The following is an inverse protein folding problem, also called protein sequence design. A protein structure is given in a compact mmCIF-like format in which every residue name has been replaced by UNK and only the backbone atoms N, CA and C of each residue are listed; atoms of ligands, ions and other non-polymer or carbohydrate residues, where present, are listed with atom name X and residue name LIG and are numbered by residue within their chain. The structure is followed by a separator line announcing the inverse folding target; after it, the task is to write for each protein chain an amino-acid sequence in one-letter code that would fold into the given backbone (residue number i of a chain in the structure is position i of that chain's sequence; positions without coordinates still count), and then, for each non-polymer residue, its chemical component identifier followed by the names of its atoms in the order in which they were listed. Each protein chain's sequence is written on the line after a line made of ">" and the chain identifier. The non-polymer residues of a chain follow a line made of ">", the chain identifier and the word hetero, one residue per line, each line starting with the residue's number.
data_IF_109287646084
#
_entry.id   IF_109287646084
#
_cell.length_a   1.000
_cell.length_b   1.000
_cell.length_c   1.000
_cell.angle_alpha   90.00
_cell.angle_beta   90.00
_cell.angle_gamma   90.00
#
_symmetry.space_group_name_H-M   'P 1'
#
loop_
_entity.id
_entity.type
_entity.pdbx_description
1 polymer ?
#
# COMPACT_ATOMS: atom_id res chain seq x y z
N UNK A 1 18.86 74.29 -28.36
CA UNK A 1 18.93 73.47 -26.84
C UNK A 1 18.23 72.36 -27.25
N UNK A 2 18.93 71.17 -27.36
CA UNK A 2 17.79 69.56 -26.92
C UNK A 2 18.72 68.84 -26.39
N UNK A 3 17.53 67.87 -25.19
CA UNK A 3 18.18 67.38 -23.69
C UNK A 3 17.97 66.21 -24.69
N UNK A 4 18.90 65.56 -24.84
CA UNK A 4 19.41 63.88 -25.11
C UNK A 4 18.84 63.11 -23.88
N UNK A 5 17.18 62.61 -23.71
CA UNK A 5 17.13 61.40 -22.95
C UNK A 5 17.16 59.75 -22.57
N UNK A 6 18.38 59.53 -21.14
CA UNK A 6 18.91 58.49 -21.13
C UNK A 6 18.02 57.67 -20.45
N UNK A 7 18.07 56.51 -21.20
CA UNK A 7 16.75 54.98 -20.71
C UNK A 7 17.85 54.77 -19.84
N UNK A 8 17.70 54.36 -18.74
CA UNK A 8 18.26 53.41 -17.83
C UNK A 8 17.87 52.02 -17.67
N UNK A 9 18.29 51.22 -17.90
CA UNK A 9 17.68 49.18 -17.95
C UNK A 9 17.82 48.83 -16.82
N UNK A 10 16.77 48.67 -15.87
CA UNK A 10 16.90 47.82 -14.71
C UNK A 10 16.85 46.86 -15.03
N UNK A 11 18.21 45.99 -14.79
CA UNK A 11 18.29 44.42 -15.01
C UNK A 11 17.75 43.78 -13.78
N UNK A 12 16.65 43.48 -13.65
CA UNK A 12 15.88 42.68 -12.68
C UNK A 12 17.30 41.60 -12.63
N UNK A 13 17.91 41.26 -11.73
CA UNK A 13 18.79 39.93 -11.04
C UNK A 13 17.66 38.87 -10.23
N UNK A 14 16.61 38.40 -11.51
CA UNK A 14 16.12 37.44 -10.47
C UNK A 14 17.06 36.01 -9.41
N UNK A 15 17.38 36.34 -8.33
CA UNK A 15 17.82 35.36 -8.10
C UNK A 15 16.55 34.45 -7.19
N UNK A 16 16.70 33.20 -8.26
CA UNK A 16 15.88 32.13 -7.83
C UNK A 16 16.64 31.11 -6.88
N UNK A 17 16.64 31.56 -5.47
CA UNK A 17 16.71 31.28 -4.60
C UNK A 17 15.83 30.11 -4.38
N UNK A 18 15.43 28.71 -5.61
CA UNK A 18 15.12 27.81 -4.72
C UNK A 18 15.92 27.28 -3.15
N UNK A 19 14.70 27.73 -2.43
CA UNK A 19 14.94 27.17 -1.40
C UNK A 19 14.43 25.86 -1.45
N UNK A 20 15.76 25.02 -1.64
CA UNK A 20 15.34 23.69 -1.10
C UNK A 20 15.08 22.97 0.38
N UNK A 21 13.97 23.14 -0.05
CA UNK A 21 13.59 22.53 2.11
C UNK A 21 13.84 21.39 1.28
N UNK A 22 15.23 20.67 1.78
CA UNK A 22 15.76 19.28 1.63
C UNK A 22 15.06 19.27 3.31
N UNK A 23 14.02 18.12 3.13
CA UNK A 23 13.27 17.66 4.51
C UNK A 23 14.47 17.53 5.59
N UNK A 24 14.45 18.05 6.38
CA UNK A 24 16.05 17.81 7.22
C UNK A 24 16.19 17.42 8.60
N UNK A 25 15.60 15.69 7.80
CA UNK A 25 16.38 14.89 8.82
C UNK A 25 17.56 14.29 7.93
N UNK A 26 18.76 14.23 9.05
CA UNK A 26 20.05 13.77 8.51
C UNK A 26 19.96 12.13 8.50
N UNK A 27 21.15 11.83 8.56
CA UNK A 27 21.21 10.38 8.38
C UNK A 27 20.73 9.58 9.63
N UNK A 28 20.64 9.90 10.79
CA UNK A 28 19.83 9.76 12.33
C UNK A 28 18.60 9.14 12.14
N UNK A 29 18.02 8.30 12.54
CA UNK A 29 16.74 7.46 12.84
C UNK A 29 16.25 8.39 14.16
N UNK A 30 16.59 8.99 14.68
CA UNK A 30 16.11 9.84 15.98
C UNK A 30 14.60 10.00 16.03
N UNK A 31 13.44 9.95 16.58
CA UNK A 31 12.69 10.20 17.02
C UNK A 31 12.47 11.76 16.47
N UNK A 32 11.67 12.54 15.59
CA UNK A 32 11.62 13.89 15.52
C UNK A 32 10.16 14.65 16.24
N UNK A 33 10.49 15.43 17.06
CA UNK A 33 8.86 16.20 17.62
C UNK A 33 8.25 16.97 16.01
N UNK A 34 6.89 16.45 16.41
CA UNK A 34 6.01 17.60 15.14
C UNK A 34 4.99 18.27 16.51
N UNK A 35 4.40 19.40 16.13
CA UNK A 35 3.58 20.23 16.82
C UNK A 35 2.44 20.68 16.00
N UNK A 36 1.14 19.80 16.19
CA UNK A 36 0.32 20.44 15.51
C UNK A 36 -0.86 21.07 16.05
N UNK A 37 -0.66 22.51 15.49
CA UNK A 37 -1.91 23.46 16.02
C UNK A 37 -3.06 23.10 15.07
N UNK A 38 -4.62 22.72 15.43
CA UNK A 38 -5.34 22.83 14.86
C UNK A 38 -6.29 23.75 14.94
N UNK A 39 -7.19 24.31 13.98
CA UNK A 39 -8.05 25.77 13.72
C UNK A 39 -9.33 25.15 13.52
N UNK A 40 -10.25 24.83 13.77
CA UNK A 40 -11.52 24.79 13.34
C UNK A 40 -12.18 26.00 13.58
N UNK A 41 -12.96 26.59 12.15
CA UNK A 41 -13.96 27.65 12.11
C UNK A 41 -15.08 27.47 12.79
N UNK A 42 -15.78 27.04 13.67
CA UNK A 42 -17.09 27.01 14.13
C UNK A 42 -17.35 27.65 15.19
N UNK A 43 -18.64 26.81 15.90
CA UNK A 43 -19.24 27.84 17.41
C UNK A 43 -19.20 26.47 18.39
N UNK A 44 -18.53 27.35 19.73
CA UNK A 44 -18.51 26.18 20.59
C UNK A 44 -17.11 24.95 20.48
N UNK A 45 -17.40 23.96 21.71
CA UNK A 45 -16.55 22.68 21.67
C UNK A 45 -16.62 21.86 20.93
N UNK A 46 -15.67 21.32 19.87
CA UNK A 46 -16.18 19.82 19.44
C UNK A 46 -14.92 19.12 19.58
N UNK A 47 -15.59 17.62 19.64
CA UNK A 47 -14.13 16.63 19.95
C UNK A 47 -14.08 16.44 18.74
N UNK A 48 -12.82 15.65 18.08
CA UNK A 48 -12.15 15.04 17.40
C UNK A 48 -11.21 13.96 17.33
N UNK A 49 -11.31 12.88 16.75
CA UNK A 49 -10.49 11.83 17.29
C UNK A 49 -9.17 11.74 16.11
N UNK A 50 -7.85 11.72 16.76
CA UNK A 50 -6.67 11.81 15.85
C UNK A 50 -5.77 10.66 15.97
N UNK A 51 -5.50 10.03 14.86
CA UNK A 51 -4.62 9.12 15.14
C UNK A 51 -3.38 9.60 13.95
N UNK A 52 -1.90 8.50 14.02
CA UNK A 52 -1.06 8.46 13.29
C UNK A 52 0.04 7.25 14.09
N UNK A 53 1.01 7.05 13.31
CA UNK A 53 1.97 6.15 13.60
C UNK A 53 3.20 6.67 14.16
N UNK A 54 3.59 6.66 15.55
CA UNK A 54 4.73 7.24 16.08
C UNK A 54 6.01 6.72 15.68
N UNK A 55 6.99 6.82 15.80
CA UNK A 55 8.36 6.61 15.73
C UNK A 55 8.65 5.54 15.82
N UNK A 56 8.17 4.72 16.37
CA UNK A 56 8.61 3.08 16.94
C UNK A 56 7.47 2.54 15.47
N UNK A 57 7.21 3.48 15.31
CA UNK A 57 5.69 2.32 14.31
C UNK A 57 4.57 1.95 15.29
N UNK A 58 4.49 2.19 15.91
CA UNK A 58 2.70 2.28 17.16
C UNK A 58 2.22 3.13 17.05
N UNK A 59 1.12 2.45 16.59
CA UNK A 59 -0.35 3.58 16.71
C UNK A 59 -0.29 4.18 17.61
N UNK A 60 -0.67 5.52 17.46
CA UNK A 60 -1.31 6.34 18.33
C UNK A 60 -2.55 6.97 18.37
N UNK A 61 -3.38 6.86 19.47
CA UNK A 61 -5.21 7.57 19.12
C UNK A 61 -5.05 8.36 20.24
N UNK A 62 -5.53 9.70 20.10
CA UNK A 62 -5.70 10.85 20.60
C UNK A 62 -7.26 11.13 20.81
N UNK A 63 -7.66 11.14 21.64
CA UNK A 63 -9.09 12.07 21.49
C UNK A 63 -8.81 13.46 22.11
N UNK A 64 -9.12 14.22 20.87
CA UNK A 64 -8.88 15.92 21.32
C UNK A 64 -10.35 16.66 21.77
N UNK A 65 -10.50 17.82 22.50
CA UNK A 65 -11.21 19.03 22.49
C UNK A 65 -10.40 20.09 21.79
N UNK A 66 -11.67 20.54 20.85
CA UNK A 66 -11.21 21.86 20.10
C UNK A 66 -11.95 22.80 20.89
N UNK A 67 -10.81 23.80 22.12
CA UNK A 67 -11.84 25.00 23.38
C UNK A 67 -11.58 25.68 21.49
N UNK A 68 -12.98 26.15 21.87
CA UNK A 68 -12.63 27.71 21.04
C UNK A 68 -12.43 27.30 19.66
N UNK A 69 -12.96 26.11 19.12
CA UNK A 69 -12.01 25.34 17.63
C UNK A 69 -10.45 25.66 17.54
N UNK A 70 -9.93 25.49 18.53
CA UNK A 70 -8.40 25.64 18.62
C UNK A 70 -7.90 24.14 19.53
N UNK A 71 -6.84 23.54 19.24
CA UNK A 71 -6.08 22.32 19.57
C UNK A 71 -5.22 22.49 19.06
N UNK A 72 -3.87 22.23 20.44
CA UNK A 72 -2.36 21.62 20.27
C UNK A 72 -2.15 20.07 20.60
N UNK A 73 -1.46 19.44 19.61
CA UNK A 73 -0.83 18.08 19.61
C UNK A 73 0.28 18.34 19.56
N UNK A 74 1.07 17.32 20.41
CA UNK A 74 2.58 17.15 20.29
C UNK A 74 2.97 15.52 20.03
N UNK A 75 4.20 14.78 19.53
CA UNK A 75 4.10 13.90 19.28
C UNK A 75 5.38 13.83 18.55
N UNK A 76 5.99 12.51 18.24
CA UNK A 76 7.04 12.01 17.76
C UNK A 76 6.92 11.27 16.58
N UNK A 77 7.81 11.89 15.48
CA UNK A 77 7.36 10.58 14.18
C UNK A 77 8.67 9.95 13.60
N UNK A 78 9.25 9.36 13.52
CA UNK A 78 10.16 8.68 12.57
C UNK A 78 9.99 8.99 11.22
N UNK A 79 10.67 10.51 11.00
CA UNK A 79 10.72 11.27 9.91
C UNK A 79 9.19 11.67 9.14
N UNK A 80 8.64 10.98 8.43
CA UNK A 80 6.89 11.20 8.20
C UNK A 80 6.13 10.43 8.02
N UNK A 81 4.99 10.58 8.93
CA UNK A 81 3.42 9.37 8.52
C UNK A 81 2.27 9.83 8.33
N UNK A 82 1.74 9.21 8.19
CA UNK A 82 -0.13 9.54 7.76
C UNK A 82 -0.51 9.73 8.73
N UNK A 83 -1.02 10.92 9.56
CA UNK A 83 -1.96 11.69 9.95
C UNK A 83 -3.72 11.36 9.89
N UNK A 84 -4.48 10.67 10.38
CA UNK A 84 -6.26 10.96 10.14
C UNK A 84 -6.69 11.94 11.44
N UNK A 85 -7.16 12.90 10.89
CA UNK A 85 -8.54 13.95 11.98
C UNK A 85 -9.71 13.33 11.66
N UNK A 86 -10.50 12.66 12.48
CA UNK A 86 -12.00 12.30 12.26
C UNK A 86 -12.67 13.62 13.13
N UNK A 87 -13.38 13.83 12.78
CA UNK A 87 -14.27 15.50 12.83
C UNK A 87 -15.67 15.17 13.49
N UNK A 88 -16.02 13.66 12.57
CA UNK A 88 -17.18 13.32 12.92
C UNK A 88 -16.77 11.67 14.02
N UNK A 89 -17.13 11.58 14.79
CA UNK A 89 -17.20 10.77 15.92
C UNK A 89 -18.58 9.48 15.47
N UNK A 90 -19.31 9.63 14.93
CA UNK A 90 -20.53 8.92 14.90
C UNK A 90 -19.75 8.02 13.75
N UNK A 91 -19.55 8.97 12.57
CA UNK A 91 -18.93 8.05 11.45
C UNK A 91 -18.06 7.96 11.14
N UNK A 92 -16.74 6.80 11.76
CA UNK A 92 -15.63 6.63 11.84
C UNK A 92 -14.94 6.18 10.57
N UNK A 93 -15.75 6.58 9.02
CA UNK A 93 -15.57 5.69 8.00
C UNK A 93 -14.18 6.58 7.54
N UNK A 94 -12.96 6.02 7.41
CA UNK A 94 -11.93 6.89 6.68
C UNK A 94 -11.64 6.92 5.20
N UNK A 95 -13.02 6.85 4.61
CA UNK A 95 -13.19 7.51 3.47
C UNK A 95 -14.34 8.42 3.59
N UNK A 96 -14.45 8.80 4.58
CA UNK A 96 -16.00 9.79 4.94
C UNK A 96 -15.36 10.91 4.60
N UNK A 97 -17.08 12.15 4.74
CA UNK A 97 -16.42 13.40 4.23
C UNK A 97 -16.26 14.15 5.43
N UNK A 98 -16.10 13.62 7.08
CA UNK A 98 -15.55 14.13 8.23
C UNK A 98 -13.88 13.70 8.29
N UNK A 99 -13.20 12.67 7.43
CA UNK A 99 -11.97 12.56 7.74
C UNK A 99 -10.52 13.76 7.04
N UNK A 100 -9.96 14.34 7.88
CA UNK A 100 -8.67 14.86 6.87
C UNK A 100 -7.68 13.81 7.00
N UNK A 101 -7.33 13.53 5.83
CA UNK A 101 -6.17 12.74 5.76
C UNK A 101 -5.02 13.67 5.25
N UNK A 102 -3.47 13.24 5.93
CA UNK A 102 -2.44 14.41 6.02
C UNK A 102 -1.50 14.19 6.24
N UNK A 103 -0.22 14.31 5.82
CA UNK A 103 1.09 14.14 5.80
C UNK A 103 1.32 15.05 7.15
N UNK A 104 1.97 14.23 8.08
CA UNK A 104 2.72 14.56 9.53
C UNK A 104 4.30 14.13 8.95
N UNK A 105 4.88 15.29 9.44
CA UNK A 105 6.26 15.67 8.93
C UNK A 105 7.07 16.32 10.77
N UNK A 106 7.83 16.28 10.86
CA UNK A 106 8.73 16.85 11.78
C UNK A 106 8.66 18.70 11.92
N UNK A 107 8.68 18.73 13.05
CA UNK A 107 8.30 20.71 13.12
C UNK A 107 7.00 21.23 13.60
N UNK A 108 6.53 22.52 12.89
CA UNK A 108 5.38 22.91 13.51
C UNK A 108 4.24 22.86 12.34
N UNK A 109 3.34 22.21 12.75
CA UNK A 109 2.22 22.63 11.35
C UNK A 109 1.17 23.23 11.91
N UNK A 110 0.35 24.05 10.93
CA UNK A 110 -0.92 24.51 11.70
C UNK A 110 -2.45 23.68 10.44
N UNK A 111 -3.02 23.55 11.12
CA UNK A 111 -4.48 22.64 10.22
C UNK A 111 -5.50 23.63 10.10
N UNK A 112 -6.08 24.42 9.69
CA UNK A 112 -6.92 25.61 9.68
C UNK A 112 -8.48 24.79 8.60
N UNK A 113 -9.59 24.73 9.32
CA UNK A 113 -10.47 24.07 8.63
C UNK A 113 -12.07 24.39 8.82
N UNK A 114 -13.40 24.27 7.81
CA UNK A 114 -14.12 24.54 8.00
C UNK A 114 -15.11 23.07 7.70
N UNK A 115 -15.90 23.04 8.98
CA UNK A 115 -17.22 22.17 8.57
C UNK A 115 -18.53 22.63 8.33
N UNK A 116 -18.61 21.79 6.98
CA UNK A 116 -20.65 22.24 6.85
C UNK A 116 -21.56 20.39 6.14
N UNK A 117 -21.92 20.59 7.21
CA UNK A 117 -23.10 19.29 7.73
C UNK A 117 -21.95 17.71 7.72
N UNK A 118 -21.36 18.20 8.67
CA UNK A 118 -20.21 17.27 8.96
C UNK A 118 -19.21 17.09 7.81
N UNK A 119 -19.12 17.48 6.73
CA UNK A 119 -18.54 17.34 5.50
C UNK A 119 -17.39 19.00 5.45
N UNK A 120 -15.82 18.27 5.70
CA UNK A 120 -15.06 18.70 6.22
C UNK A 120 -14.39 19.87 4.50
N UNK A 121 -14.42 21.07 4.67
CA UNK A 121 -14.26 22.07 3.26
C UNK A 121 -13.24 23.04 3.97
N UNK A 122 -12.75 24.06 2.69
CA UNK A 122 -11.58 24.80 3.04
C UNK A 122 -10.45 24.64 4.29
N UNK A 123 -9.43 23.23 3.54
CA UNK A 123 -8.49 22.76 5.01
C UNK A 123 -7.57 23.61 4.02
N UNK A 124 -6.75 24.10 4.86
CA UNK A 124 -5.58 24.73 4.50
C UNK A 124 -4.32 23.98 5.81
N UNK A 125 -3.07 24.05 5.21
CA UNK A 125 -1.95 24.17 6.16
C UNK A 125 -0.61 24.96 6.04
N UNK A 126 -0.36 24.89 7.10
CA UNK A 126 0.94 26.13 7.37
C UNK A 126 2.05 25.38 8.14
N UNK A 127 3.41 24.83 7.31
CA UNK A 127 4.82 24.73 7.69
C UNK A 127 4.59 22.76 8.04
N UNK A 128 3.83 22.57 6.71
CA UNK A 128 4.00 21.10 6.51
C UNK A 128 3.94 21.12 4.57
N UNK A 129 4.93 21.31 4.70
CA UNK A 129 5.71 21.17 3.21
C UNK A 129 4.97 19.77 2.33
N UNK A 130 5.19 18.49 3.28
CA UNK A 130 4.83 17.75 2.29
C UNK A 130 3.15 17.95 1.65
N UNK A 131 2.73 17.68 3.10
CA UNK A 131 0.82 18.13 2.74
C UNK A 131 0.87 19.30 1.72
N UNK A 132 1.56 20.16 1.65
CA UNK A 132 1.27 21.52 0.36
C UNK A 132 1.83 20.66 -0.81
N UNK A 133 2.79 20.03 -0.89
CA UNK A 133 2.43 19.64 -2.44
C UNK A 133 1.93 18.42 -2.42
N UNK A 134 1.34 17.49 -1.73
CA UNK A 134 0.30 16.61 -1.77
C UNK A 134 -0.94 17.27 -2.43
N UNK A 135 -1.59 18.33 -1.64
CA UNK A 135 -2.43 19.25 -1.98
C UNK A 135 -2.26 20.17 -3.53
N UNK A 136 -1.05 20.42 -3.93
CA UNK A 136 -0.72 20.92 -5.21
C UNK A 136 -1.07 19.88 -6.37
N UNK A 137 -0.32 18.84 -5.65
CA UNK A 137 -0.65 17.41 -6.90
C UNK A 137 -2.28 17.15 -6.99
N UNK A 138 -2.62 16.98 -5.57
CA UNK A 138 -4.38 16.63 -5.97
C UNK A 138 -5.14 17.64 -6.59
N UNK A 139 -4.54 19.32 -6.50
CA UNK A 139 -5.47 20.19 -7.09
C UNK A 139 -4.96 19.87 -9.03
N UNK A 140 -4.08 19.56 -9.45
CA UNK A 140 -3.55 19.54 -9.95
C UNK A 140 -3.64 18.17 -11.40
N UNK A 141 -4.93 17.43 -10.65
CA UNK A 141 -5.31 16.33 -10.99
C UNK A 141 -6.77 16.39 -10.72
N UNK A 142 -7.64 17.43 -10.27
CA UNK A 142 -9.14 17.51 -9.71
C UNK A 142 -9.94 16.89 -10.87
N UNK A 143 -9.17 17.14 -12.03
CA UNK A 143 -10.24 16.93 -13.56
C UNK A 143 -9.94 15.31 -13.49
N UNK A 144 -9.25 14.97 -13.28
CA UNK A 144 -9.47 13.18 -13.37
C UNK A 144 -9.68 12.49 -12.13
N UNK A 145 -9.65 13.17 -10.80
CA UNK A 145 -11.03 12.55 -10.09
C UNK A 145 -11.95 12.96 -10.25
N UNK A 146 -12.64 13.76 -10.65
CA UNK A 146 -13.67 14.02 -11.21
C UNK A 146 -14.76 13.19 -11.72
N UNK A 147 -13.95 12.87 -12.94
CA UNK A 147 -14.19 11.99 -14.28
C UNK A 147 -14.34 10.61 -13.54
N UNK A 148 -13.35 10.23 -12.71
CA UNK A 148 -13.29 8.77 -11.65
C UNK A 148 -14.68 8.87 -11.20
N UNK A 149 -14.79 10.23 -10.36
CA UNK A 149 -16.09 9.65 -9.06
C UNK A 149 -17.40 9.84 -10.56
N UNK A 150 -17.21 10.43 -11.56
CA UNK A 150 -18.66 10.61 -12.80
C UNK A 150 -18.43 9.10 -13.03
N UNK A 151 -17.28 8.49 -13.61
CA UNK A 151 -17.35 6.85 -13.85
C UNK A 151 -18.18 6.10 -13.14
N UNK A 152 -17.73 6.12 -12.00
CA UNK A 152 -18.04 5.62 -10.80
C UNK A 152 -19.56 5.68 -10.30
N UNK A 153 -20.37 6.52 -10.75
CA UNK A 153 -21.89 6.78 -10.31
C UNK A 153 -21.99 6.20 -11.94
N UNK A 154 -21.96 6.52 -12.80
CA UNK A 154 -22.29 5.97 -13.89
C UNK A 154 -22.16 4.24 -14.34
N UNK A 155 -20.70 3.50 -13.82
CA UNK A 155 -20.91 1.99 -13.62
C UNK A 155 -22.65 1.42 -12.93
N UNK A 156 -22.90 2.41 -11.96
CA UNK A 156 -23.84 1.62 -11.21
C UNK A 156 -25.16 1.79 -11.20
N UNK A 157 -25.33 2.95 -12.85
CA UNK A 157 -26.00 3.02 -13.65
C UNK A 157 -26.38 1.94 -14.47
N UNK A 158 -25.34 2.19 -15.30
CA UNK A 158 -25.45 1.65 -17.04
C UNK A 158 -25.79 0.36 -16.44
N UNK A 159 -26.49 -0.72 -17.97
CA UNK A 159 -26.40 -2.31 -18.11
C UNK A 159 -25.13 -2.84 -18.36
N UNK A 160 -25.21 -4.48 -18.50
CA UNK A 160 -23.62 -5.28 -18.44
C UNK A 160 -23.45 -4.63 -19.70
N UNK A 161 -23.98 -4.79 -21.09
CA UNK A 161 -23.29 -4.41 -22.15
C UNK A 161 -22.24 -3.35 -22.03
N UNK A 162 -22.66 -1.86 -21.61
CA UNK A 162 -22.44 -1.07 -21.30
C UNK A 162 -21.06 -0.60 -20.32
N UNK A 163 -21.00 -1.90 -19.05
CA UNK A 163 -20.41 -1.61 -18.39
C UNK A 163 -18.91 -2.29 -18.41
N UNK A 164 -18.14 -2.58 -19.55
CA UNK A 164 -17.14 -2.83 -20.43
C UNK A 164 -16.40 -1.60 -20.49
N UNK A 165 -17.54 -0.74 -21.59
CA UNK A 165 -16.85 0.57 -21.83
C UNK A 165 -16.26 1.57 -20.68
N UNK A 166 -17.14 1.82 -19.96
CA UNK A 166 -17.17 2.21 -18.53
C UNK A 166 -16.20 1.90 -18.06
N UNK A 167 -15.66 1.01 -17.35
CA UNK A 167 -14.54 0.29 -17.15
C UNK A 167 -13.42 0.31 -17.82
N UNK A 168 -13.42 0.37 -18.99
CA UNK A 168 -11.99 0.76 -19.95
C UNK A 168 -11.67 2.17 -19.84
N UNK A 169 -12.89 3.30 -19.95
CA UNK A 169 -12.69 4.43 -19.60
C UNK A 169 -12.41 4.64 -18.16
N UNK A 170 -12.71 4.03 -16.97
CA UNK A 170 -11.87 3.57 -15.53
C UNK A 170 -10.85 3.84 -15.80
N UNK A 171 -10.40 2.69 -16.06
CA UNK A 171 -8.96 2.04 -15.80
C UNK A 171 -8.16 2.79 -16.64
N UNK A 172 -8.38 3.55 -17.58
CA UNK A 172 -7.74 4.75 -18.51
C UNK A 172 -7.48 6.25 -17.83
N UNK A 173 -8.98 6.56 -17.06
CA UNK A 173 -8.64 7.54 -15.83
C UNK A 173 -7.38 7.26 -14.44
N UNK A 174 -7.87 6.02 -14.01
CA UNK A 174 -6.48 6.19 -13.18
C UNK A 174 -5.07 5.57 -13.47
N UNK A 175 -4.94 5.16 -14.71
CA UNK A 175 -3.34 4.90 -14.95
C UNK A 175 -3.08 6.17 -15.17
N UNK A 176 -3.91 7.35 -15.92
CA UNK A 176 -3.03 8.26 -15.60
C UNK A 176 -3.00 9.38 -14.67
N UNK A 177 -4.02 8.86 -13.46
CA UNK A 177 -3.50 9.37 -12.19
C UNK A 177 -2.33 8.96 -11.73
N UNK A 178 -1.73 7.75 -12.11
CA UNK A 178 -0.72 6.90 -11.65
C UNK A 178 0.67 7.41 -12.39
N UNK A 179 0.18 7.49 -13.59
CA UNK A 179 1.55 8.19 -14.30
C UNK A 179 1.79 9.97 -13.71
N UNK A 180 0.79 10.70 -13.49
CA UNK A 180 0.71 12.19 -13.10
C UNK A 180 1.24 11.68 -11.72
N UNK A 181 1.24 10.62 -10.65
CA UNK A 181 1.80 10.68 -9.47
C UNK A 181 3.14 9.90 -9.88
N UNK A 182 3.82 9.06 -10.51
CA UNK A 182 5.37 8.75 -10.91
C UNK A 182 5.69 10.18 -11.21
N UNK A 183 5.10 10.46 -12.23
CA UNK A 183 6.26 12.21 -12.89
C UNK A 183 6.55 12.68 -11.37
N UNK A 184 5.42 13.00 -10.57
CA UNK A 184 5.99 13.59 -9.53
C UNK A 184 6.80 13.20 -8.87
N UNK A 185 6.66 11.68 -8.27
CA UNK A 185 7.52 11.24 -7.46
C UNK A 185 9.20 11.03 -8.11
N UNK A 186 9.60 11.17 -9.36
CA UNK A 186 10.63 11.31 -10.51
C UNK A 186 11.49 12.73 -10.36
N UNK A 187 10.25 13.60 -10.25
CA UNK A 187 10.76 15.18 -10.25
C UNK A 187 11.02 15.46 -8.89
N UNK A 188 10.67 14.87 -7.60
CA UNK A 188 10.75 14.91 -6.73
C UNK A 188 10.72 13.95 -5.33
N UNK A 189 11.89 13.29 -5.56
CA UNK A 189 12.47 12.04 -4.93
C UNK A 189 12.80 12.68 -3.38
N UNK A 190 13.26 13.71 -3.09
CA UNK A 190 13.14 14.29 -1.91
C UNK A 190 12.05 14.41 -0.69
N UNK A 191 10.59 14.05 -0.96
CA UNK A 191 9.49 15.35 -0.89
C UNK A 191 8.84 13.52 -0.17
N UNK A 192 8.64 13.57 1.09
CA UNK A 192 7.57 12.31 1.73
C UNK A 192 5.98 12.53 1.40
N UNK A 193 5.63 13.68 -0.12
CA UNK A 193 4.54 13.49 -1.29
C UNK A 193 4.66 12.39 -1.75
N UNK A 194 5.87 12.03 -2.15
CA UNK A 194 6.50 11.41 -3.32
C UNK A 194 6.26 9.78 -2.54
N UNK A 195 6.80 9.56 -1.19
CA UNK A 195 6.46 8.57 -0.68
C UNK A 195 5.05 8.03 -0.50
N UNK A 196 4.38 9.27 -0.09
CA UNK A 196 2.78 9.40 0.23
C UNK A 196 2.15 8.43 -0.92
N UNK A 197 2.50 9.38 -2.43
CA UNK A 197 1.38 9.01 -3.37
C UNK A 197 2.18 7.80 -4.48
N UNK A 198 3.20 6.93 -4.30
CA UNK A 198 3.75 6.04 -4.08
C UNK A 198 3.48 4.73 -3.75
N UNK A 199 2.92 5.29 -2.25
CA UNK A 199 2.09 4.06 -1.45
C UNK A 199 0.67 4.23 -1.72
N UNK A 200 0.15 5.11 -2.23
CA UNK A 200 -0.89 5.49 -2.39
C UNK A 200 -1.54 5.12 -3.75
N UNK A 201 -0.59 4.52 -4.72
CA UNK A 201 -0.77 3.81 -6.02
C UNK A 201 -0.19 2.74 -6.00
N UNK A 202 0.19 1.80 -4.84
CA UNK A 202 1.57 0.76 -5.08
C UNK A 202 0.59 -0.54 -6.26
N UNK A 203 -0.79 -0.46 -5.83
CA UNK A 203 -1.35 -1.93 -6.39
C UNK A 203 -1.95 -1.33 -7.67
N UNK A 204 -1.69 0.07 -8.55
CA UNK A 204 -1.99 0.44 -9.34
C UNK A 204 -0.63 -0.21 -10.28
N UNK A 205 0.16 -0.63 -9.91
CA UNK A 205 1.48 -0.80 -11.16
C UNK A 205 2.09 -2.00 -10.66
N UNK A 206 3.07 -2.50 -12.03
CA UNK A 206 3.81 -3.83 -12.31
C UNK A 206 4.85 -3.08 -10.86
N UNK A 207 5.00 -4.71 -10.45
CA UNK A 207 6.12 -4.33 -9.27
C UNK A 207 7.58 -4.35 -9.39
N UNK A 208 7.78 -4.27 -10.77
CA UNK A 208 9.48 -3.67 -11.58
C UNK A 208 9.13 -2.10 -11.52
N UNK A 209 8.10 -2.08 -11.75
CA UNK A 209 7.98 0.14 -11.63
C UNK A 209 7.63 0.19 -10.47
N UNK A 210 7.22 -0.54 -9.08
CA UNK A 210 7.09 0.41 -7.60
C UNK A 210 8.77 0.01 -7.51
N UNK A 211 9.53 -1.22 -7.74
CA UNK A 211 10.77 -1.47 -6.95
C UNK A 211 11.65 0.27 -7.76
N UNK A 212 11.29 0.07 -9.49
CA UNK A 212 12.68 1.40 -10.00
C UNK A 212 12.35 2.52 -9.17
N UNK A 213 11.22 2.57 -8.91
CA UNK A 213 10.79 3.98 -8.15
C UNK A 213 10.78 4.55 -6.73
N UNK A 214 10.69 3.39 -6.37
CA UNK A 214 11.36 3.46 -4.74
C UNK A 214 12.93 3.05 -4.81
N UNK A 215 13.11 2.67 -5.36
CA UNK A 215 15.20 2.97 -5.61
C UNK A 215 15.24 4.51 -5.92
N UNK A 216 14.55 5.33 -6.56
CA UNK A 216 14.93 6.47 -6.90
C UNK A 216 14.60 7.59 -5.52
N UNK A 217 13.70 7.00 -5.05
CA UNK A 217 13.86 7.71 -3.25
C UNK A 217 14.42 8.06 -2.76
N UNK A 218 14.75 9.33 -2.04
CA UNK A 218 15.88 9.85 -1.27
C UNK A 218 15.64 8.53 0.15
N UNK A 219 16.85 8.76 0.93
CA UNK A 219 16.84 7.78 1.75
C UNK A 219 16.21 7.98 2.63
N UNK A 220 15.58 9.15 3.04
CA UNK A 220 14.88 10.00 4.36
C UNK A 220 13.55 9.72 4.07
N UNK A 221 12.68 9.23 2.27
CA UNK A 221 11.99 9.23 2.12
C UNK A 221 11.43 7.85 2.38
N UNK A 222 12.40 6.94 1.73
CA UNK A 222 12.64 5.00 2.28
C UNK A 222 12.42 4.95 3.63
N UNK A 223 13.19 5.64 4.40
CA UNK A 223 12.89 5.54 6.22
C UNK A 223 11.71 6.03 6.53
N UNK A 224 10.77 6.88 5.97
CA UNK A 224 9.95 7.08 6.66
C UNK A 224 8.58 6.14 6.73
N UNK A 225 7.51 6.10 7.14
CA UNK A 225 6.60 5.21 7.15
C UNK A 225 5.84 4.98 5.87
N UNK A 226 5.67 5.91 4.96
CA UNK A 226 5.55 5.27 3.13
C UNK A 226 6.47 4.69 2.75
N UNK A 227 7.94 4.74 3.30
CA UNK A 227 8.68 4.08 2.28
C UNK A 227 8.91 2.51 3.11
N UNK A 228 8.78 2.78 4.33
CA UNK A 228 8.59 1.18 4.45
C UNK A 228 7.69 0.01 4.41
N UNK A 229 6.52 1.13 4.40
CA UNK A 229 5.27 0.20 3.28
C UNK A 229 5.80 -0.22 2.06
N UNK A 230 6.05 0.39 1.42
CA UNK A 230 6.62 0.81 0.12
C UNK A 230 7.80 -0.41 -0.06
N UNK A 231 8.61 -0.51 1.19
CA UNK A 231 9.63 -1.48 0.83
C UNK A 231 9.01 -3.00 0.93
N UNK A 232 8.28 -2.70 1.88
CA UNK A 232 7.71 -4.79 2.71
C UNK A 232 7.26 -4.70 1.46
N UNK A 233 6.79 -3.97 0.76
CA UNK A 233 5.48 -4.84 -0.73
C UNK A 233 6.62 -5.34 -1.69
N UNK A 234 7.78 -4.53 -1.75
CA UNK A 234 8.87 -5.05 -3.12
C UNK A 234 9.61 -5.49 -2.31
N UNK A 235 9.99 -5.61 -1.30
CA UNK A 235 10.76 -6.93 -0.99
C UNK A 235 10.17 -8.19 -0.56
N UNK A 236 9.10 -8.01 -0.29
CA UNK A 236 7.82 -9.37 -0.39
C UNK A 236 7.90 -9.99 -1.86
N UNK A 237 8.42 -9.43 -3.24
CA UNK A 237 7.68 -9.58 -4.44
C UNK A 237 8.86 -9.50 -5.27
N UNK A 238 9.91 -8.94 -5.06
CA UNK A 238 10.93 -9.40 -6.35
C UNK A 238 11.75 -10.50 -5.81
N UNK A 239 12.15 -10.90 -6.81
CA UNK A 239 13.40 -11.93 -7.05
C UNK A 239 14.98 -10.81 -7.12
N UNK A 240 14.86 -9.81 -7.15
CA UNK A 240 16.12 -8.83 -6.84
C UNK A 240 16.96 -9.01 -5.88
N UNK A 241 17.74 -9.74 -5.63
CA UNK A 241 18.81 -10.07 -4.72
C UNK A 241 19.72 -9.00 -3.59
N UNK A 242 20.61 -8.39 -4.93
CA UNK A 242 20.96 -6.97 -4.86
C UNK A 242 19.95 -6.09 -4.07
N UNK A 243 18.70 -5.85 -4.78
CA UNK A 243 17.97 -5.06 -4.19
C UNK A 243 17.53 -5.51 -2.69
N UNK A 244 17.18 -6.77 -2.19
CA UNK A 244 17.16 -6.86 -0.84
C UNK A 244 18.22 -7.10 0.32
N UNK A 245 19.48 -7.22 -0.39
CA UNK A 245 20.70 -7.04 0.42
C UNK A 245 20.83 -5.83 0.54
N UNK A 246 20.27 -4.87 -0.38
CA UNK A 246 20.29 -3.24 -0.06
C UNK A 246 19.35 -2.90 0.88
N UNK A 247 18.45 -3.11 1.27
CA UNK A 247 17.40 -2.99 1.95
C UNK A 247 16.89 -3.90 3.17
N UNK A 248 17.93 -4.41 3.91
CA UNK A 248 17.70 -5.68 4.93
C UNK A 248 17.88 -4.75 6.26
N UNK A 249 17.69 -3.27 6.41
CA UNK A 249 18.44 -3.47 7.82
C UNK A 249 16.87 -2.53 8.56
N UNK A 250 16.02 -4.05 8.47
CA UNK A 250 14.78 -3.13 9.41
C UNK A 250 14.66 -4.77 10.16
N UNK A 251 14.42 -5.23 11.52
CA UNK A 251 13.47 -5.96 12.14
C UNK A 251 12.72 -6.73 11.29
N UNK A 252 11.81 -6.23 10.59
CA UNK A 252 10.99 -6.86 9.63
C UNK A 252 11.75 -8.00 8.60
N UNK A 253 12.80 -7.16 8.57
CA UNK A 253 13.25 -7.64 7.01
C UNK A 253 14.33 -9.12 7.49
N UNK A 254 14.80 -8.45 8.76
CA UNK A 254 15.53 -9.44 9.22
C UNK A 254 15.04 -11.24 9.33
N UNK A 255 13.95 -11.02 9.97
CA UNK A 255 13.26 -12.02 9.87
C UNK A 255 13.08 -13.07 8.57
N UNK A 256 13.41 -12.19 7.25
CA UNK A 256 12.96 -12.98 5.90
C UNK A 256 14.71 -12.81 5.01
N UNK A 257 15.94 -12.44 5.93
CA UNK A 257 16.56 -12.56 5.21
C UNK A 257 17.62 -13.44 4.30
N UNK A 258 16.73 -14.57 5.11
CA UNK A 258 17.05 -15.80 4.90
C UNK A 258 16.17 -16.42 3.85
N UNK A 259 15.16 -15.78 3.80
CA UNK A 259 14.06 -16.55 2.44
C UNK A 259 14.05 -15.20 1.35
N UNK A 260 14.55 -16.27 0.78
CA UNK A 260 15.09 -15.32 -0.98
C UNK A 260 13.80 -15.94 -2.19
N UNK A 261 13.06 -17.43 -1.56
CA UNK A 261 12.14 -17.88 -2.55
C UNK A 261 11.50 -18.56 -1.84
N UNK A 262 9.97 -18.98 -2.47
CA UNK A 262 9.57 -20.25 -1.77
C UNK A 262 10.30 -21.22 -1.31
N UNK A 263 11.85 -21.68 -1.78
CA UNK A 263 11.72 -22.80 -1.52
C UNK A 263 13.15 -22.64 -0.13
N UNK A 264 12.87 -20.98 0.48
CA UNK A 264 13.99 -20.84 1.52
C UNK A 264 12.70 -21.55 2.83
N UNK A 265 11.32 -21.91 2.56
CA UNK A 265 10.21 -21.62 3.67
C UNK A 265 10.68 -23.56 3.89
N UNK A 266 9.71 -23.49 4.73
CA UNK A 266 9.98 -24.85 5.65
C UNK A 266 8.48 -24.77 6.66
N UNK A 267 7.86 -25.65 6.44
CA UNK A 267 6.30 -25.51 7.55
C UNK A 267 5.75 -26.73 8.19
N UNK A 268 5.26 -27.39 8.87
CA UNK A 268 4.66 -28.46 8.95
C UNK A 268 3.69 -28.90 8.45
N UNK A 269 3.41 -30.26 8.17
CA UNK A 269 2.41 -30.71 7.67
C UNK A 269 1.23 -31.51 8.84
N UNK A 270 0.51 -32.17 7.90
CA UNK A 270 -0.69 -32.79 8.78
C UNK A 270 -0.31 -33.85 9.88
N UNK A 271 1.17 -34.53 9.57
CA UNK A 271 1.64 -35.39 10.39
C UNK A 271 2.18 -34.38 11.57
N UNK A 272 2.74 -33.25 11.36
CA UNK A 272 3.55 -32.36 12.14
C UNK A 272 4.85 -32.38 12.13
N UNK A 273 5.18 -33.28 10.97
CA UNK A 273 6.62 -33.09 10.20
C UNK A 273 6.82 -32.00 9.16
N UNK A 274 7.94 -31.15 9.65
CA UNK A 274 8.35 -30.09 8.55
C UNK A 274 8.39 -30.57 7.21
N UNK A 275 8.50 -29.57 6.49
CA UNK A 275 8.13 -30.04 5.05
C UNK A 275 8.99 -28.34 4.13
N UNK A 276 10.23 -28.68 3.73
CA UNK A 276 11.08 -28.01 3.02
C UNK A 276 10.06 -27.97 1.83
N UNK A 277 10.12 -26.82 1.34
CA UNK A 277 9.38 -26.44 -0.21
C UNK A 277 10.47 -26.41 -1.08
N UNK A 278 11.75 -26.40 -0.93
CA UNK A 278 12.28 -26.67 -1.87
C UNK A 278 12.10 -27.94 -2.36
N UNK A 279 11.97 -28.78 -1.91
CA UNK A 279 11.52 -30.06 -2.89
C UNK A 279 10.52 -29.97 -3.84
N UNK A 280 9.94 -28.69 -3.92
CA UNK A 280 8.95 -28.32 -5.06
C UNK A 280 9.65 -27.75 -6.27
N UNK A 281 11.34 -27.38 -6.44
CA UNK A 281 12.17 -27.15 -6.92
C UNK A 281 11.97 -27.22 -8.87
N UNK A 282 11.74 -26.75 -9.84
CA UNK A 282 11.70 -26.90 -11.06
C UNK A 282 9.99 -27.11 -11.44
N UNK A 283 9.18 -27.16 -10.74
CA UNK A 283 7.88 -26.91 -10.76
C UNK A 283 6.82 -25.65 -10.45
N UNK A 284 5.91 -25.33 -11.23
CA UNK A 284 5.37 -23.86 -10.82
C UNK A 284 4.19 -24.59 -9.37
N UNK A 285 4.01 -23.76 -8.53
CA UNK A 285 3.40 -23.96 -7.53
C UNK A 285 2.20 -23.15 -7.12
N UNK A 286 1.10 -23.64 -7.00
CA UNK A 286 -0.21 -22.54 -6.87
C UNK A 286 0.02 -22.77 -5.60
N UNK A 287 -0.61 -21.71 -4.84
CA UNK A 287 0.03 -21.59 -3.25
C UNK A 287 -1.30 -21.10 -2.99
N UNK A 288 -2.35 -21.44 -1.45
CA UNK A 288 -3.19 -21.27 -1.62
C UNK A 288 -3.10 -21.05 0.24
N UNK A 289 -3.64 -19.28 0.41
CA UNK A 289 -3.65 -19.54 1.78
C UNK A 289 -4.87 -18.78 2.07
N UNK A 290 -5.47 -19.88 3.15
CA UNK A 290 -6.67 -20.51 3.54
C UNK A 290 -6.74 -20.43 5.48
N UNK A 291 -7.97 -20.77 5.99
CA UNK A 291 -8.27 -21.11 7.34
C UNK A 291 -10.04 -21.96 7.01
N UNK A 292 -10.25 -22.45 7.80
CA UNK A 292 -11.25 -23.42 8.39
C UNK A 292 -12.25 -22.59 8.89
N UNK A 293 -12.42 -21.26 9.34
CA UNK A 293 -13.18 -20.70 9.86
C UNK A 293 -13.77 -19.42 8.24
N UNK A 294 -12.63 -19.49 7.13
CA UNK A 294 -13.23 -18.53 5.72
C UNK A 294 -14.25 -19.83 4.80
N UNK A 295 -15.46 -18.72 5.09
CA UNK A 295 -16.36 -19.41 4.47
C UNK A 295 -15.83 -19.83 2.67
N UNK A 296 -15.69 -18.39 2.04
CA UNK A 296 -15.26 -18.08 0.87
C UNK A 296 -14.13 -19.26 0.28
N UNK A 297 -12.91 -19.41 1.51
CA UNK A 297 -12.03 -20.28 0.87
C UNK A 297 -12.61 -21.57 0.97
N UNK A 298 -13.59 -22.04 1.82
CA UNK A 298 -14.01 -23.36 1.96
C UNK A 298 -14.98 -23.48 0.30
N UNK A 299 -15.66 -22.73 0.02
CA UNK A 299 -16.10 -22.89 -1.05
C UNK A 299 -15.53 -22.89 -2.45
N UNK A 300 -13.69 -22.38 -2.24
CA UNK A 300 -13.21 -23.00 -3.61
C UNK A 300 -12.68 -23.98 -3.42
N UNK A 301 -13.01 -25.17 -2.34
CA UNK A 301 -12.38 -26.32 -2.33
C UNK A 301 -12.77 -27.30 -3.60
N UNK A 302 -14.02 -27.28 -3.65
CA UNK A 302 -14.39 -28.10 -4.72
C UNK A 302 -13.86 -28.07 -6.33
N UNK A 303 -13.29 -26.35 -6.55
CA UNK A 303 -13.19 -25.55 -7.76
C UNK A 303 -11.66 -25.92 -7.35
N UNK A 304 -10.89 -26.31 -6.48
CA UNK A 304 -9.29 -26.42 -6.14
C UNK A 304 -9.55 -27.80 -6.80
N UNK A 305 -10.13 -28.97 -6.35
CA UNK A 305 -10.08 -30.38 -6.65
C UNK A 305 -10.04 -30.51 -8.21
N UNK A 306 -11.30 -29.78 -9.11
CA UNK A 306 -11.27 -29.63 -10.29
C UNK A 306 -10.21 -29.48 -11.43
N UNK A 307 -9.69 -27.94 -10.42
CA UNK A 307 -8.17 -27.71 -10.94
C UNK A 307 -6.98 -28.83 -11.20
N UNK A 308 -6.91 -29.47 -9.64
CA UNK A 308 -5.62 -30.30 -9.55
C UNK A 308 -6.02 -31.40 -10.66
N UNK A 309 -6.90 -32.10 -10.53
CA UNK A 309 -7.54 -32.96 -11.57
C UNK A 309 -7.10 -32.39 -13.42
N UNK A 310 -7.51 -31.69 -13.43
CA UNK A 310 -7.15 -31.11 -15.01
C UNK A 310 -5.64 -30.69 -14.91
N UNK A 311 -4.49 -30.59 -13.79
CA UNK A 311 -3.37 -30.22 -13.99
C UNK A 311 -2.19 -31.52 -14.23
N UNK A 312 -3.13 -32.73 -13.82
CA UNK A 312 -2.28 -34.01 -13.20
C UNK A 312 -1.16 -34.18 -14.12
N UNK A 313 -1.05 -33.57 -15.24
CA UNK A 313 -0.09 -34.24 -16.32
C UNK A 313 0.79 -32.98 -16.58
N UNK A 314 1.11 -31.82 -15.69
CA UNK A 314 1.78 -30.64 -16.06
C UNK A 314 2.87 -30.51 -14.29
N UNK A 315 3.81 -29.55 -14.80
CA UNK A 315 4.38 -29.76 -13.98
C UNK A 315 4.36 -28.68 -12.80
N UNK A 316 3.44 -28.99 -12.10
CA UNK A 316 2.40 -28.04 -11.20
C UNK A 316 2.24 -28.82 -10.15
N UNK A 317 2.75 -28.08 -8.58
CA UNK A 317 2.29 -28.23 -7.21
C UNK A 317 1.17 -27.33 -6.91
N UNK A 318 0.37 -27.63 -5.83
CA UNK A 318 -0.90 -27.28 -4.86
C UNK A 318 -0.43 -26.93 -3.83
N UNK A 319 -0.31 -25.91 -3.26
CA UNK A 319 0.11 -26.09 -1.78
C UNK A 319 -0.83 -25.01 -1.29
N UNK A 320 -1.16 -25.23 -0.07
CA UNK A 320 -2.78 -24.79 0.78
C UNK A 320 -1.96 -24.90 2.14
N UNK A 321 -1.57 -23.36 2.40
CA UNK A 321 -1.03 -23.10 3.09
C UNK A 321 -2.50 -22.68 4.65
N UNK A 322 -2.59 -22.80 5.43
CA UNK A 322 -3.75 -22.78 6.92
C UNK A 322 -2.78 -21.21 7.65
N UNK A 323 -3.55 -20.39 7.78
CA UNK A 323 -3.31 -19.22 8.49
C UNK A 323 -4.33 -19.04 10.07
N UNK A 324 -4.81 -20.42 10.37
CA UNK A 324 -5.76 -20.54 11.33
C UNK A 324 -4.76 -20.68 12.93
N UNK A 325 -5.13 -19.82 13.85
CA UNK A 325 -4.58 -19.73 15.27
C UNK A 325 -4.71 -21.80 15.73
N UNK A 326 -5.87 -21.94 15.44
CA UNK A 326 -6.02 -23.56 15.79
C UNK A 326 -5.71 -24.42 15.51
N UNK A 327 -4.49 -25.13 15.39
CA UNK A 327 -3.95 -26.47 14.59
C UNK A 327 -5.12 -27.87 14.39
N UNK A 328 -5.89 -27.75 15.60
CA UNK A 328 -6.58 -28.81 15.75
C UNK A 328 -8.33 -28.68 14.69
N UNK A 329 -8.41 -27.85 14.28
CA UNK A 329 -9.32 -26.94 13.40
C UNK A 329 -9.07 -27.00 12.35
N UNK A 330 -7.76 -26.94 12.07
CA UNK A 330 -6.75 -26.89 10.60
C UNK A 330 -7.12 -28.89 10.26
N UNK A 331 -6.55 -28.99 10.82
CA UNK A 331 -6.50 -30.71 10.98
C UNK A 331 -8.27 -31.26 10.54
N UNK A 332 -8.79 -30.91 11.31
CA UNK A 332 -10.40 -31.01 11.46
C UNK A 332 -11.12 -30.68 9.67
N UNK A 333 -10.44 -29.71 9.39
CA UNK A 333 -11.09 -29.50 8.70
C UNK A 333 -10.35 -29.83 6.73
N UNK A 334 -9.56 -30.02 6.91
CA UNK A 334 -8.50 -31.05 6.17
C UNK A 334 -9.00 -32.06 6.24
N UNK A 335 -9.40 -33.07 6.88
CA UNK A 335 -10.46 -34.22 6.75
C UNK A 335 -11.80 -34.40 6.17
N UNK A 336 -12.34 -33.21 6.62
CA UNK A 336 -13.74 -32.93 6.36
C UNK A 336 -13.99 -32.54 5.27
N UNK A 337 -13.17 -31.74 4.18
CA UNK A 337 -13.29 -31.25 2.87
C UNK A 337 -12.46 -32.28 2.18
N UNK A 338 -11.71 -33.20 2.37
CA UNK A 338 -10.76 -33.91 1.87
C UNK A 338 -9.99 -32.98 1.02
N UNK A 339 -9.06 -32.10 1.73
CA UNK A 339 -8.22 -31.36 1.18
C UNK A 339 -7.26 -32.34 0.19
N UNK A 340 -6.85 -31.82 -1.27
CA UNK A 340 -6.04 -32.60 -1.81
C UNK A 340 -4.42 -31.47 -1.91
N UNK A 341 -3.95 -32.08 -2.49
CA UNK A 341 -2.39 -31.23 -2.39
C UNK A 341 -1.11 -31.38 -1.34
N UNK A 342 -0.59 -30.40 -1.42
CA UNK A 342 0.55 -30.42 0.13
C UNK A 342 -0.44 -29.34 0.87
N UNK A 343 -0.49 -29.90 2.24
CA UNK A 343 -0.97 -28.89 2.98
C UNK A 343 -0.19 -28.70 4.34
N UNK A 344 -0.24 -27.77 4.61
CA UNK A 344 0.81 -26.73 5.30
C UNK A 344 0.13 -26.06 6.37
N UNK A 345 0.43 -25.66 7.80
CA UNK A 345 0.43 -24.83 8.96
C UNK A 345 1.56 -23.39 9.14
N UNK A 346 1.41 -22.15 9.06
CA UNK A 346 1.90 -21.58 9.39
C UNK A 346 1.73 -21.05 10.78
N UNK A 347 2.24 -21.72 11.65
CA UNK A 347 2.18 -21.48 13.14
C UNK A 347 2.67 -20.22 13.37
N UNK A 348 3.73 -19.91 12.80
CA UNK A 348 4.60 -18.58 13.10
C UNK A 348 4.69 -17.32 12.38
N UNK A 349 3.21 -17.43 11.70
CA UNK A 349 2.88 -16.43 10.69
C UNK A 349 3.78 -16.09 9.76
N UNK A 350 5.26 -17.01 9.32
CA UNK A 350 6.04 -16.54 8.33
C UNK A 350 5.72 -16.09 7.25
N UNK A 351 5.22 -17.47 6.24
CA UNK A 351 4.73 -17.63 5.21
C UNK A 351 3.65 -16.33 5.18
N UNK A 352 2.68 -16.30 6.12
CA UNK A 352 1.50 -15.22 5.82
C UNK A 352 2.84 -13.51 5.89
N UNK A 353 3.07 -13.61 6.63
CA UNK A 353 3.86 -12.18 6.87
C UNK A 353 5.04 -12.11 5.50
N UNK A 354 5.58 -13.29 5.48
CA UNK A 354 6.65 -12.95 3.91
C UNK A 354 5.66 -12.46 2.32
N UNK A 355 4.58 -13.41 2.23
CA UNK A 355 3.89 -12.60 1.16
C UNK A 355 2.41 -11.92 1.68
N UNK A 356 3.01 -11.46 2.66
CA UNK A 356 1.79 -10.17 3.36
C UNK A 356 0.35 -10.37 3.00
N UNK A 357 -0.11 -11.62 3.65
CA UNK A 357 -1.59 -11.98 3.74
C UNK A 357 -2.01 -11.42 4.50
N UNK A 358 -2.67 -10.29 4.53
CA UNK A 358 -2.78 -9.16 5.72
C UNK A 358 -4.39 -8.24 5.61
N UNK A 359 -4.98 -8.60 3.83
CA UNK A 359 -6.04 -8.38 3.94
C UNK A 359 -7.08 -8.67 3.54
N UNK A 360 -7.26 -10.15 4.37
CA UNK A 360 -8.55 -11.41 4.20
C UNK A 360 -7.86 -12.65 2.90
N UNK A 361 -8.45 -13.62 3.64
CA UNK A 361 -8.27 -14.83 2.56
C UNK A 361 -9.62 -15.03 2.00
N UNK A 362 -9.69 -15.94 0.97
CA UNK A 362 -8.84 -16.43 0.26
C UNK A 362 -7.40 -15.75 -0.42
N UNK A 363 -6.26 -16.42 -0.37
CA UNK A 363 -5.47 -15.65 -1.39
C UNK A 363 -4.64 -16.62 -2.34
N UNK A 364 -4.37 -16.34 -3.61
CA UNK A 364 -3.56 -17.22 -4.50
C UNK A 364 -2.70 -16.51 -5.00
N UNK A 365 -1.54 -17.53 -5.40
CA UNK A 365 -0.30 -16.75 -6.09
C UNK A 365 0.83 -18.03 -6.65
N UNK A 366 0.74 -17.78 -7.59
CA UNK A 366 1.76 -18.50 -8.84
C UNK A 366 2.87 -17.97 -8.31
N UNK A 367 3.73 -19.57 -8.29
CA UNK A 367 5.24 -19.22 -7.88
C UNK A 367 5.66 -19.80 -9.13
N UNK A 368 7.04 -19.50 -9.61
CA UNK A 368 7.21 -20.32 -10.96
C UNK A 368 8.36 -21.66 -10.69
N UNK A 369 9.21 -22.21 -11.19
CA UNK A 369 10.01 -23.02 -11.22
C UNK A 369 10.90 -22.67 -10.25
N UNK A 370 11.84 -21.61 -10.21
CA UNK A 370 12.80 -21.19 -9.57
C UNK A 370 12.32 -20.53 -8.31
N UNK A 371 11.43 -20.22 -7.84
CA UNK A 371 10.45 -20.52 -6.20
C UNK A 371 9.96 -18.93 -6.28
N UNK A 372 10.34 -18.05 -7.41
CA UNK A 372 10.00 -17.04 -7.88
C UNK A 372 8.37 -16.54 -7.75
N UNK A 373 7.79 -15.64 -7.49
CA UNK A 373 6.38 -15.04 -8.02
C UNK A 373 6.26 -14.65 -8.78
N UNK A 374 5.32 -15.32 -9.90
CA UNK A 374 4.66 -14.71 -10.87
C UNK A 374 3.70 -14.13 -10.92
N UNK A 375 2.89 -14.14 -10.00
CA UNK A 375 1.26 -14.17 -9.89
C UNK A 375 1.24 -13.60 -8.24
N UNK A 376 1.20 -12.46 -8.16
CA UNK A 376 1.20 -12.47 -7.05
C UNK A 376 -0.50 -11.83 -6.17
N UNK A 377 -1.21 -12.27 -7.23
CA UNK A 377 -2.94 -11.84 -6.93
C UNK A 377 -4.01 -12.98 -8.00
N UNK A 378 -3.37 -14.19 -7.85
CA UNK A 378 -3.94 -15.06 -8.97
C UNK A 378 -5.74 -15.26 -8.77
N UNK A 379 -6.23 -15.31 -9.97
CA UNK A 379 -7.86 -15.71 -9.59
C UNK A 379 -8.08 -16.62 -8.89
N UNK A 380 -9.41 -16.26 -7.98
CA UNK A 380 -9.50 -17.79 -7.38
C UNK A 380 -9.77 -18.97 -8.47
N UNK A 381 -10.23 -20.11 -7.53
CA UNK A 381 -10.50 -21.40 -8.49
C UNK A 381 -11.90 -21.30 -9.19
N UNK A 382 -13.03 -20.83 -7.69
CA UNK A 382 -14.22 -20.52 -8.52
C UNK A 382 -14.07 -19.79 -10.06
N UNK A 383 -13.48 -19.27 -10.07
CA UNK A 383 -13.77 -17.63 -11.46
C UNK A 383 -13.46 -18.47 -12.54
N UNK A 384 -13.28 -19.61 -12.48
CA UNK A 384 -12.42 -20.22 -13.62
C UNK A 384 -11.50 -19.82 -14.65
N UNK A 385 -11.20 -18.85 -13.66
CA UNK A 385 -9.48 -17.90 -14.61
C UNK A 385 -8.52 -18.51 -14.44
N UNK A 386 -8.48 -19.21 -13.09
CA UNK A 386 -7.18 -19.87 -13.01
C UNK A 386 -6.94 -21.04 -13.98
N UNK A 387 -6.85 -21.85 -14.66
CA UNK A 387 -6.79 -22.72 -15.36
C UNK A 387 -6.32 -22.17 -16.05
N UNK A 388 -6.68 -21.53 -17.25
CA UNK A 388 -6.60 -20.79 -18.46
C UNK A 388 -5.15 -20.10 -18.37
N UNK A 389 -4.86 -19.08 -16.91
CA UNK A 389 -3.87 -18.53 -16.86
C UNK A 389 -2.46 -19.22 -16.41
N UNK A 390 -2.86 -19.94 -15.64
CA UNK A 390 -2.08 -21.07 -15.32
C UNK A 390 -1.27 -21.85 -16.74
N UNK A 391 -2.05 -22.47 -17.71
CA UNK A 391 -1.59 -23.08 -18.61
C UNK A 391 -1.00 -22.05 -19.42
N UNK A 392 -1.67 -20.92 -20.12
CA UNK A 392 -0.49 -20.19 -20.49
C UNK A 392 0.21 -19.30 -19.96
N UNK A 393 0.86 -19.42 -18.78
CA UNK A 393 1.62 -19.28 -17.79
C UNK A 393 3.36 -20.72 -18.62
N UNK A 394 2.94 -21.36 -18.19
CA UNK A 394 3.53 -23.06 -18.69
C UNK A 394 3.92 -22.77 -19.52
N UNK A 395 3.17 -22.75 -20.93
CA UNK A 395 3.18 -22.72 -22.50
C UNK A 395 4.34 -21.61 -22.52
N UNK A 396 3.64 -20.33 -22.16
CA UNK A 396 4.93 -19.14 -22.58
C UNK A 396 6.82 -19.46 -22.26
N UNK A 397 6.85 -20.75 -21.27
CA UNK A 397 8.02 -20.63 -20.78
C UNK A 397 8.43 -22.36 -21.15
N UNK A 398 8.03 -22.75 -22.39
CA UNK A 398 8.59 -23.88 -23.09
C UNK A 398 9.28 -23.03 -24.45
#
# INVERSE_FOLDING_TARGET
>A
MRIKMFVIGFFIIAYSHKVVYAQRNGNNDSCKMFSLKISYQGIGNKKAKFFYNNCNNSSETETIILKNGVALIKGFVNRATEGLLFTDLDNINMDGPGVIRFIIEPGNMTLSYLLKKDTVINKQFLGANAENQKLAWTKNNDELFNRRINLDNLLRRVNKDQKAEVLKLMDTTINQIVINALSFVKNNPNSYASGYLLRRYHKKMPIDTLKAYYSMLSESVNRSDFGKEILKEVYSLTDDMNFRAQNSDSVFFDKFKTIKTLHDISLPDTSGNDVSLSMLKGKYVVLDFWASWCSPCIENIPYMHKLINEMVNMPVAFVSISIDDDHGKWKKAIKKYKMQGLNLYDSDKLAQAYYKITNGIPVYLIIGPDGNIINNNAPQPISGKLAPLLKSIIEQSK
#
